data_IF_956060789489
#
_entry.id   IF_956060789489
#
_cell.length_a   1.000
_cell.length_b   1.000
_cell.length_c   1.000
_cell.angle_alpha   90.00
_cell.angle_beta   90.00
_cell.angle_gamma   90.00
#
_symmetry.space_group_name_H-M   'P 1'
#
loop_
_entity.id
_entity.type
_entity.pdbx_description
1 polymer ?
#
# COMPACT_ATOMS: atom_id res chain seq x y z
N UNK A 1 -5.88 -63.05 17.87
CA UNK A 1 -5.20 -61.68 18.20
C UNK A 1 -5.44 -60.38 17.08
N UNK A 2 -6.49 -59.80 16.95
CA UNK A 2 -6.40 -59.09 16.03
C UNK A 2 -5.68 -57.91 16.62
N UNK A 3 -4.42 -57.61 15.83
CA UNK A 3 -3.32 -56.02 15.76
C UNK A 3 -4.33 -55.30 15.09
N UNK A 4 -4.55 -54.10 15.46
CA UNK A 4 -5.40 -52.58 14.66
C UNK A 4 -4.04 -52.01 14.29
N UNK A 5 -4.03 -51.33 13.82
CA UNK A 5 -3.05 -50.67 13.61
C UNK A 5 -3.56 -49.14 13.58
N UNK A 6 -2.44 -48.51 14.74
CA UNK A 6 -3.05 -47.01 15.07
C UNK A 6 -2.29 -46.19 14.18
N UNK A 7 -3.21 -45.55 13.20
CA UNK A 7 -2.90 -44.66 12.30
C UNK A 7 -2.38 -43.46 12.81
N UNK A 8 -1.74 -43.12 13.02
CA UNK A 8 -0.77 -41.30 13.64
C UNK A 8 -1.18 -40.56 12.34
N UNK A 9 -2.01 -40.06 12.70
CA UNK A 9 -2.16 -39.47 11.71
C UNK A 9 -1.40 -37.97 11.88
N UNK A 10 0.01 -37.49 11.36
CA UNK A 10 0.97 -36.36 11.84
C UNK A 10 -0.52 -34.96 10.57
N UNK A 11 -0.66 -34.14 11.78
CA UNK A 11 -1.34 -33.22 11.56
C UNK A 11 -0.09 -31.89 11.21
N UNK A 12 0.25 -31.78 9.64
CA UNK A 12 1.17 -30.53 9.25
C UNK A 12 0.30 -29.41 9.86
N UNK A 13 0.66 -28.70 10.83
CA UNK A 13 0.18 -27.62 10.99
C UNK A 13 1.27 -26.45 10.28
N UNK A 14 0.45 -26.22 8.93
CA UNK A 14 1.01 -24.72 8.52
C UNK A 14 0.59 -23.61 8.63
N UNK A 15 2.04 -23.35 9.68
CA UNK A 15 1.91 -21.87 10.06
C UNK A 15 1.97 -20.88 8.82
N UNK A 16 1.37 -20.51 8.31
CA UNK A 16 0.96 -19.59 7.04
C UNK A 16 1.58 -18.50 8.34
N UNK A 17 2.85 -17.60 7.90
CA UNK A 17 3.48 -16.27 8.68
C UNK A 17 2.82 -15.46 7.81
N UNK A 18 1.76 -15.00 8.64
CA UNK A 18 1.23 -14.24 8.59
C UNK A 18 2.13 -12.40 8.79
N UNK A 19 2.22 -11.27 7.86
CA UNK A 19 2.67 -10.41 7.68
C UNK A 19 2.50 -9.73 9.14
N UNK A 20 3.44 -9.24 10.37
CA UNK A 20 3.29 -8.88 11.48
C UNK A 20 3.50 -7.11 11.20
N UNK A 21 2.38 -6.42 11.60
CA UNK A 21 2.88 -4.85 11.24
C UNK A 21 2.52 -4.87 12.75
N UNK A 22 4.16 -3.71 13.06
CA UNK A 22 3.65 -2.62 13.97
C UNK A 22 2.88 -1.78 14.45
N UNK A 23 2.72 -1.02 15.51
CA UNK A 23 1.44 0.21 15.53
C UNK A 23 1.82 1.16 14.28
N UNK A 24 3.22 1.34 14.32
CA UNK A 24 3.72 2.47 13.39
C UNK A 24 3.42 1.84 12.06
N UNK A 25 3.68 0.65 11.44
CA UNK A 25 3.10 0.54 10.13
C UNK A 25 1.79 0.11 10.00
N UNK A 26 0.99 -0.27 10.91
CA UNK A 26 -0.23 0.02 10.72
C UNK A 26 -0.88 1.90 10.61
N UNK A 27 -0.26 2.32 11.22
CA UNK A 27 -0.53 3.68 11.24
C UNK A 27 -0.55 4.24 9.67
N UNK A 28 0.90 3.85 8.98
CA UNK A 28 1.21 4.57 7.62
C UNK A 28 0.41 3.61 6.75
N UNK A 29 0.11 2.63 6.85
CA UNK A 29 -0.79 1.47 5.86
C UNK A 29 -2.71 2.68 6.21
N UNK A 30 -2.41 2.65 6.89
CA UNK A 30 -4.04 3.02 7.36
C UNK A 30 -4.48 4.08 6.54
N UNK A 31 -3.09 5.40 6.68
CA UNK A 31 -3.44 6.51 6.19
C UNK A 31 -3.10 6.10 4.30
N UNK A 32 -2.53 5.29 4.23
CA UNK A 32 -2.15 5.02 2.31
C UNK A 32 -3.76 4.06 1.89
N UNK A 33 -4.23 3.49 2.72
CA UNK A 33 -5.78 3.10 2.08
C UNK A 33 -6.33 3.65 2.39
N UNK A 34 -6.39 4.29 3.23
CA UNK A 34 -8.05 6.07 3.27
C UNK A 34 -7.43 6.48 1.95
N UNK A 35 -6.50 7.40 1.85
CA UNK A 35 -6.07 7.87 0.39
C UNK A 35 -6.37 7.26 -0.78
N UNK A 36 -6.06 5.48 -0.52
CA UNK A 36 -6.06 5.06 -2.33
C UNK A 36 -7.64 4.78 -2.37
N UNK A 37 -8.29 4.51 -1.01
CA UNK A 37 -9.94 4.91 -1.34
C UNK A 37 -10.54 6.20 -1.93
N UNK A 38 -9.83 7.26 -2.53
CA UNK A 38 -10.25 8.10 -2.43
C UNK A 38 -9.60 8.26 -4.19
N UNK A 39 -8.70 7.54 -4.32
CA UNK A 39 -8.71 7.18 -5.94
C UNK A 39 -9.29 6.39 -6.34
N UNK A 40 -9.52 5.08 -5.67
CA UNK A 40 -10.03 3.81 -6.28
C UNK A 40 -11.77 4.51 -6.73
N UNK A 41 -12.41 5.37 -5.52
CA UNK A 41 -13.42 6.37 -6.23
C UNK A 41 -13.40 7.03 -7.39
N UNK A 42 -12.51 6.99 -8.09
CA UNK A 42 -11.99 8.11 -9.49
C UNK A 42 -12.30 9.50 -8.87
N UNK A 43 -12.00 10.16 -7.67
CA UNK A 43 -12.41 11.27 -7.17
C UNK A 43 -10.59 12.03 -7.25
N UNK A 44 -10.40 11.85 -8.08
CA UNK A 44 -8.58 12.48 -8.99
C UNK A 44 -8.66 13.67 -8.26
N UNK A 45 -9.33 14.80 -7.99
CA UNK A 45 -9.06 15.86 -7.49
C UNK A 45 -9.00 15.91 -5.93
N UNK A 46 -10.26 15.60 -5.42
CA UNK A 46 -9.38 15.10 -4.12
C UNK A 46 -8.17 14.50 -3.43
N UNK A 47 -8.21 13.25 -4.16
CA UNK A 47 -6.77 12.97 -4.05
C UNK A 47 -5.86 13.27 -4.25
N UNK A 48 -5.40 14.47 -5.15
CA UNK A 48 -4.63 15.05 -5.79
C UNK A 48 -4.15 16.30 -4.34
N UNK A 49 -5.40 16.94 -3.54
CA UNK A 49 -5.41 17.81 -3.06
C UNK A 49 -5.14 17.24 -1.43
N UNK A 50 -5.23 15.90 -1.09
CA UNK A 50 -4.72 15.21 0.11
C UNK A 50 -2.97 14.56 0.11
N UNK A 51 -2.26 15.12 -1.42
CA UNK A 51 -1.40 14.73 -1.29
C UNK A 51 -0.29 15.96 -0.62
N UNK A 52 1.19 16.12 0.21
CA UNK A 52 1.26 16.66 0.83
C UNK A 52 1.51 18.20 0.03
N UNK A 53 1.36 19.05 0.57
CA UNK A 53 1.48 20.93 0.09
C UNK A 53 2.87 20.82 -1.02
N UNK A 54 3.61 20.31 0.11
CA UNK A 54 5.10 20.59 -0.61
C UNK A 54 5.83 19.84 -1.81
N UNK A 55 4.93 18.38 -1.93
CA UNK A 55 5.19 17.99 -2.78
C UNK A 55 4.11 17.73 -3.78
N UNK A 56 2.50 18.47 -4.24
CA UNK A 56 1.60 18.38 -4.54
C UNK A 56 1.71 19.09 -5.97
N UNK A 57 3.25 20.52 -6.23
CA UNK A 57 2.76 20.76 -7.62
C UNK A 57 4.36 19.80 -8.13
N UNK A 58 4.78 18.53 -7.97
CA UNK A 58 5.69 17.77 -8.04
C UNK A 58 5.34 17.28 -9.78
N UNK A 59 3.70 17.48 -10.08
CA UNK A 59 3.25 16.41 -11.10
C UNK A 59 1.66 17.14 -11.11
N UNK A 60 1.32 16.84 -12.42
CA UNK A 60 -0.17 16.95 -12.48
C UNK A 60 -0.63 15.51 -12.09
N UNK A 61 -1.12 15.13 -10.70
CA UNK A 61 -1.90 14.31 -10.35
C UNK A 61 -2.82 14.06 -10.89
N UNK A 62 -3.58 14.89 -10.91
CA UNK A 62 -5.15 14.61 -11.64
C UNK A 62 -5.47 13.73 -13.18
N UNK A 63 -4.19 14.26 -13.58
CA UNK A 63 -4.26 13.79 -15.11
C UNK A 63 -3.38 12.79 -15.24
N UNK A 64 -2.49 12.65 -14.27
CA UNK A 64 -1.50 11.20 -14.16
C UNK A 64 -2.53 10.19 -13.39
N UNK A 65 -3.64 10.04 -12.77
CA UNK A 65 -4.28 9.02 -12.33
C UNK A 65 -5.18 8.79 -13.56
N UNK A 66 -5.99 9.90 -14.48
CA UNK A 66 -6.49 9.51 -15.18
C UNK A 66 -5.77 8.67 -16.31
N UNK A 67 -4.65 8.83 -16.46
CA UNK A 67 -4.11 8.06 -17.78
C UNK A 67 -3.18 6.94 -17.13
N UNK A 68 -3.38 6.66 -15.51
CA UNK A 68 -2.31 5.09 -15.38
C UNK A 68 -3.42 4.62 -14.26
N UNK A 69 -4.31 5.12 -13.41
CA UNK A 69 -5.37 4.51 -13.06
C UNK A 69 -6.37 4.60 -13.41
N UNK A 70 -7.19 5.10 -13.96
CA UNK A 70 -8.42 5.17 -14.34
C UNK A 70 -8.54 4.43 -15.59
N UNK A 71 -8.35 3.37 -16.39
CA UNK A 71 -7.76 2.37 -17.60
C UNK A 71 -7.71 0.98 -16.53
N UNK A 72 -7.74 0.83 -15.37
CA UNK A 72 -7.56 -0.43 -14.87
C UNK A 72 -8.59 -0.69 -14.22
N UNK A 73 -9.48 -0.17 -14.25
CA UNK A 73 -10.71 -0.54 -13.44
C UNK A 73 -10.80 -0.53 -11.81
N UNK A 74 -11.94 -1.43 -11.66
CA UNK A 74 -11.96 -1.75 -10.52
C UNK A 74 -10.89 -2.10 -9.89
N UNK A 75 -10.83 -2.34 -8.21
CA UNK A 75 -9.81 -2.86 -7.30
C UNK A 75 -10.61 -4.18 -6.87
N UNK A 76 -9.83 -5.54 -7.38
CA UNK A 76 -10.42 -6.66 -6.83
C UNK A 76 -10.20 -7.03 -5.70
N UNK A 77 -8.52 -6.91 -5.65
CA UNK A 77 -7.80 -7.43 -4.25
C UNK A 77 -6.59 -6.20 -4.27
N UNK A 78 -6.23 -6.07 -3.32
CA UNK A 78 -5.63 -5.59 -2.57
C UNK A 78 -4.85 -5.98 -1.06
N UNK A 79 -3.54 -6.25 -1.11
CA UNK A 79 -2.99 -6.86 0.04
C UNK A 79 -1.63 -6.28 0.00
N UNK A 80 -1.61 -5.90 1.60
CA UNK A 80 -0.19 -5.13 1.94
C UNK A 80 0.96 -5.69 2.02
N UNK A 81 1.84 -5.70 1.71
CA UNK A 81 3.04 -6.77 1.16
C UNK A 81 4.11 -5.98 1.72
N UNK A 82 4.85 -4.99 2.26
CA UNK A 82 5.16 -4.57 3.28
C UNK A 82 5.51 -3.05 3.57
N UNK A 83 6.15 -2.72 5.09
CA UNK A 83 6.12 -1.08 5.04
C UNK A 83 7.82 -1.12 5.02
N UNK A 84 8.11 -0.21 4.75
CA UNK A 84 9.58 0.40 4.75
C UNK A 84 10.00 1.83 5.28
N UNK A 85 10.98 1.89 6.23
CA UNK A 85 11.04 3.58 6.30
C UNK A 85 12.91 3.69 5.68
N UNK A 86 12.73 5.27 5.50
CA UNK A 86 13.90 5.55 4.66
C UNK A 86 13.86 6.98 5.14
N UNK A 87 15.05 7.75 5.00
CA UNK A 87 15.18 9.35 5.64
C UNK A 87 15.14 10.39 4.48
N UNK A 88 15.07 9.43 3.73
CA UNK A 88 15.18 10.19 1.99
C UNK A 88 14.54 9.51 1.29
N UNK A 89 13.72 10.02 0.59
CA UNK A 89 12.59 9.40 -0.79
C UNK A 89 12.95 10.49 -2.17
N UNK A 90 13.10 9.89 -3.18
CA UNK A 90 12.73 10.71 -4.22
C UNK A 90 11.93 11.74 -4.65
N UNK A 91 11.96 12.73 -4.64
CA UNK A 91 10.84 13.83 -4.86
C UNK A 91 10.61 14.49 -3.62
N UNK A 92 11.10 14.62 -2.83
CA UNK A 92 11.33 14.93 -1.00
C UNK A 92 12.65 15.29 -0.42
N UNK A 93 13.25 16.51 -0.95
CA UNK A 93 14.63 16.64 -0.57
C UNK A 93 14.44 16.79 0.91
N UNK A 94 13.57 17.06 1.92
CA UNK A 94 14.09 16.78 3.19
C UNK A 94 14.52 15.32 3.90
N UNK A 95 15.35 15.27 5.06
CA UNK A 95 15.76 14.67 5.88
C UNK A 95 14.67 14.56 6.83
N UNK A 96 13.70 13.49 6.83
CA UNK A 96 12.51 13.28 7.41
C UNK A 96 12.09 11.66 7.42
N UNK A 97 11.47 11.19 8.93
CA UNK A 97 11.00 9.98 8.55
C UNK A 97 10.28 10.20 7.45
N UNK A 98 10.13 9.07 6.53
CA UNK A 98 9.35 8.69 5.38
C UNK A 98 8.89 7.04 5.82
N UNK A 99 7.78 6.70 5.25
CA UNK A 99 7.30 5.16 4.89
C UNK A 99 7.07 4.97 3.38
N UNK A 100 7.64 4.07 3.19
CA UNK A 100 6.65 3.07 1.42
C UNK A 100 6.13 1.95 2.03
N UNK A 101 4.90 2.14 1.40
CA UNK A 101 3.82 1.24 2.03
C UNK A 101 3.90 0.66 0.59
N UNK A 102 3.74 -0.61 0.50
CA UNK A 102 3.77 -1.32 -1.06
C UNK A 102 2.49 -2.74 -0.46
N UNK A 103 1.33 -2.37 -1.59
CA UNK A 103 0.39 -3.63 -2.03
C UNK A 103 0.57 -4.62 -3.48
N UNK A 104 0.59 -5.23 -2.82
CA UNK A 104 0.12 -6.22 -4.33
C UNK A 104 -1.39 -5.77 -4.71
N UNK A 105 -1.90 -5.64 -5.37
CA UNK A 105 -3.05 -4.93 -5.96
C UNK A 105 -3.62 -5.84 -7.92
N UNK A 106 -4.56 -6.66 -7.32
CA UNK A 106 -4.97 -6.94 -8.85
C UNK A 106 -6.33 -6.00 -9.32
N UNK A 107 -6.50 -5.05 -10.29
CA UNK A 107 -7.83 -4.98 -11.02
C UNK A 107 -8.21 -5.58 -12.05
N UNK A 108 -9.61 -4.92 -12.11
CA UNK A 108 -10.14 -5.43 -13.20
C UNK A 108 -9.63 -5.75 -14.74
N UNK A 109 -9.33 -4.71 -15.14
CA UNK A 109 -8.10 -4.94 -16.24
C UNK A 109 -6.56 -5.02 -16.25
N UNK A 110 -6.50 -4.98 -15.38
CA UNK A 110 -4.58 -5.36 -15.10
C UNK A 110 -4.28 -6.39 -13.89
N UNK A 111 -3.57 -7.18 -14.38
CA UNK A 111 -2.78 -8.67 -13.45
C UNK A 111 -2.17 -8.12 -12.67
N UNK A 112 -2.29 -8.70 -11.40
CA UNK A 112 -1.19 -8.17 -10.00
C UNK A 112 0.41 -7.10 -10.16
N UNK A 113 0.22 -6.06 -9.96
CA UNK A 113 1.05 -4.88 -9.59
C UNK A 113 1.45 -4.67 -8.45
N UNK A 114 2.36 -4.42 -8.14
CA UNK A 114 2.87 -3.30 -6.94
C UNK A 114 2.42 -1.89 -7.22
N UNK A 115 1.23 -1.73 -5.73
CA UNK A 115 1.28 -0.29 -5.82
C UNK A 115 2.30 0.05 -4.37
N UNK A 116 2.91 1.07 -4.35
CA UNK A 116 3.81 1.84 -3.97
C UNK A 116 3.27 3.00 -3.45
N UNK A 117 3.02 3.37 -2.25
CA UNK A 117 2.64 4.78 -1.42
C UNK A 117 3.61 5.01 -0.51
N UNK A 118 4.56 6.27 -1.25
CA UNK A 118 5.41 6.94 0.04
C UNK A 118 4.70 8.42 0.53
N UNK A 119 4.98 7.87 2.20
CA UNK A 119 4.53 9.08 3.05
C UNK A 119 5.51 9.28 3.93
N UNK A 120 5.18 10.89 4.23
CA UNK A 120 6.35 11.50 5.43
C UNK A 120 5.79 11.61 6.54
N UNK A 121 6.40 11.59 7.56
CA UNK A 121 6.32 12.36 9.33
C UNK A 121 6.23 13.84 9.23
N UNK A 122 5.03 14.15 9.31
CA UNK A 122 4.24 15.60 9.68
C UNK A 122 4.21 15.82 11.17
N UNK A 123 4.86 15.95 11.92
CA UNK A 123 4.44 15.68 13.64
C UNK A 123 4.15 14.64 14.38
N UNK A 124 2.50 14.84 14.88
CA UNK A 124 2.10 13.20 14.92
C UNK A 124 1.56 12.24 13.91
N UNK A 125 1.58 12.84 12.04
CA UNK A 125 0.80 12.47 11.69
C UNK A 125 1.41 12.22 10.02
N UNK A 126 1.28 10.47 9.45
CA UNK A 126 1.64 10.54 8.28
C UNK A 126 1.02 11.21 7.06
N UNK A 127 1.66 11.95 6.02
CA UNK A 127 0.90 12.35 4.67
C UNK A 127 1.71 11.66 3.76
N UNK A 128 0.87 12.00 2.80
CA UNK A 128 1.09 10.99 1.28
C UNK A 128 2.00 12.16 1.02
N UNK A 129 3.11 11.69 -0.07
CA UNK A 129 3.94 12.21 -0.78
C UNK A 129 4.16 11.86 -2.17
N UNK A 130 3.88 11.18 -2.32
CA UNK A 130 4.05 10.18 -3.89
C UNK A 130 3.17 8.98 -4.02
N UNK A 131 2.73 8.45 -5.13
CA UNK A 131 2.57 7.02 -5.89
C UNK A 131 3.28 6.41 -6.69
N UNK A 132 3.10 5.57 -6.72
CA UNK A 132 4.15 4.71 -8.36
C UNK A 132 3.45 3.45 -8.21
N UNK A 133 3.27 2.72 -9.63
CA UNK A 133 2.60 1.18 -9.68
C UNK A 133 4.04 0.87 -10.63
N UNK A 134 4.13 -0.67 -10.51
CA UNK A 134 5.06 -1.42 -11.00
C UNK A 134 4.36 -2.52 -11.98
#
# INVERSE_FOLDING_TARGET
MRVVPILLILSFCSSALALSLSPEDEAARDVALQWLGVVDSGNYKDAALLISEQVRGSRDWTKYFAAHRAPLGRVNNRKIAEVKYASTVPGDPEFRRHAIVRFKTSFEHKAPAAEEIALTKMGCCWEVIGYEMN
#
